data_IF_218707558006
#
_entry.id   IF_218707558006
#
_cell.length_a   1.000
_cell.length_b   1.000
_cell.length_c   1.000
_cell.angle_alpha   90.00
_cell.angle_beta   90.00
_cell.angle_gamma   90.00
#
_symmetry.space_group_name_H-M   'P 1'
#
loop_
_entity.id
_entity.type
_entity.pdbx_description
1 polymer ?
#
# COMPACT_ATOMS: atom_id res chain seq x y z
N UNK A 1 -40.89 8.55 0.68
CA UNK A 1 -40.58 8.63 -0.60
C UNK A 1 -39.35 9.74 -1.30
N UNK A 2 -38.64 9.10 -1.71
CA UNK A 2 -37.28 9.85 -2.48
C UNK A 2 -37.55 10.11 -3.66
N UNK A 3 -37.71 11.55 -4.00
CA UNK A 3 -37.37 12.21 -5.31
C UNK A 3 -37.06 11.63 -6.74
N UNK A 4 -37.37 11.60 -7.53
CA UNK A 4 -36.88 11.00 -9.12
C UNK A 4 -35.80 11.23 -9.56
N UNK A 5 -34.82 10.35 -9.67
CA UNK A 5 -33.90 10.60 -11.29
C UNK A 5 -32.76 9.71 -11.13
N UNK A 6 -31.97 9.62 -10.39
CA UNK A 6 -30.76 8.97 -10.43
C UNK A 6 -31.05 7.05 -10.14
N UNK A 7 -30.85 6.87 -10.75
CA UNK A 7 -31.00 4.84 -11.04
C UNK A 7 -29.83 4.87 -9.64
N UNK A 8 -30.27 3.83 -8.19
CA UNK A 8 -29.31 3.33 -7.43
C UNK A 8 -28.28 2.78 -7.88
N UNK A 9 -27.76 2.77 -9.14
CA UNK A 9 -26.44 2.13 -9.90
C UNK A 9 -25.82 3.29 -9.91
N UNK A 10 -26.35 4.03 -9.85
CA UNK A 10 -25.12 5.50 -9.88
C UNK A 10 -24.42 5.78 -8.47
N UNK A 11 -24.76 5.29 -7.04
CA UNK A 11 -24.02 4.65 -6.40
C UNK A 11 -23.24 3.44 -5.97
N UNK A 12 -23.28 2.82 -7.10
CA UNK A 12 -22.80 1.22 -7.24
C UNK A 12 -21.56 1.67 -8.55
N UNK A 13 -21.51 2.31 -9.42
CA UNK A 13 -20.81 2.06 -10.75
C UNK A 13 -19.37 2.74 -10.50
N UNK A 14 -19.02 2.68 -9.23
CA UNK A 14 -17.55 1.85 -9.01
C UNK A 14 -17.70 0.95 -7.72
N UNK A 15 -18.16 -0.07 -7.80
CA UNK A 15 -18.29 -1.35 -6.80
C UNK A 15 -16.35 -1.35 -6.46
N UNK A 16 -15.65 -0.18 -7.26
CA UNK A 16 -14.14 -0.27 -6.47
C UNK A 16 -14.17 0.77 -5.87
N UNK A 17 -15.43 1.44 -5.51
CA UNK A 17 -14.73 2.46 -4.38
C UNK A 17 -14.02 1.57 -2.93
N UNK A 18 -12.73 2.09 -3.33
CA UNK A 18 -11.68 1.83 -2.02
C UNK A 18 -12.41 2.21 -1.28
N UNK A 19 -12.63 1.85 0.49
CA UNK A 19 -12.54 2.68 1.35
C UNK A 19 -11.17 3.69 1.31
N UNK A 20 -11.82 4.99 0.86
CA UNK A 20 -11.04 5.92 0.44
C UNK A 20 -9.62 6.12 0.87
N UNK A 21 -9.98 5.89 2.24
CA UNK A 21 -8.42 5.95 3.34
C UNK A 21 -8.16 4.83 3.93
N UNK A 22 -8.65 3.73 3.96
CA UNK A 22 -8.56 2.69 5.19
C UNK A 22 -9.12 1.46 4.40
N UNK A 23 -7.95 0.28 4.42
CA UNK A 23 -8.48 -1.02 4.05
C UNK A 23 -9.60 -1.84 4.57
N UNK A 24 -9.92 -2.96 3.87
CA UNK A 24 -10.49 -3.72 4.72
C UNK A 24 -10.01 -4.85 5.88
N UNK A 25 -10.39 -4.72 6.42
CA UNK A 25 -9.39 -5.34 7.93
C UNK A 25 -9.33 -6.99 7.76
N UNK A 26 -10.97 -7.43 7.29
CA UNK A 26 -11.06 -8.41 6.72
C UNK A 26 -10.27 -9.27 5.96
N UNK A 27 -9.54 -8.31 5.13
CA UNK A 27 -8.42 -9.10 4.23
C UNK A 27 -6.88 -9.39 4.71
N UNK A 28 -6.80 -9.16 5.90
CA UNK A 28 -5.59 -9.80 6.65
C UNK A 28 -5.86 -11.49 7.08
N UNK A 29 -6.07 -12.28 6.19
CA UNK A 29 -5.92 -13.46 6.12
C UNK A 29 -5.15 -14.50 5.30
N UNK A 30 -4.82 -15.84 5.60
CA UNK A 30 -4.52 -16.81 4.30
C UNK A 30 -4.79 -16.47 3.08
N UNK A 31 -3.99 -15.99 2.38
CA UNK A 31 -4.54 -15.98 0.88
C UNK A 31 -4.94 -14.15 0.48
N UNK A 32 -4.97 -13.37 1.73
CA UNK A 32 -5.22 -12.20 1.41
C UNK A 32 -3.97 -10.86 1.76
N UNK A 33 -4.22 -10.25 2.34
CA UNK A 33 -3.17 -8.84 2.68
C UNK A 33 -2.02 -9.76 3.77
N UNK A 34 -0.86 -9.43 3.61
CA UNK A 34 0.18 -9.24 4.13
C UNK A 34 0.46 -8.23 5.34
N UNK A 35 0.49 -9.33 6.68
CA UNK A 35 0.29 -8.13 8.11
C UNK A 35 1.78 -7.38 8.02
N UNK A 36 1.74 -6.26 8.17
CA UNK A 36 3.48 -5.22 8.00
C UNK A 36 3.22 -4.20 8.81
N UNK A 37 3.75 -4.06 9.59
CA UNK A 37 4.15 -3.07 10.88
C UNK A 37 5.45 -2.15 10.52
N UNK A 38 5.31 -0.59 10.90
CA UNK A 38 6.46 0.23 10.32
C UNK A 38 7.55 -0.25 11.52
N UNK A 39 8.62 -0.05 10.85
CA UNK A 39 9.93 -0.68 11.08
C UNK A 39 10.70 -1.85 11.14
N UNK A 40 9.58 -2.64 10.34
CA UNK A 40 9.83 -4.27 9.86
C UNK A 40 10.52 -4.23 8.73
N UNK A 41 11.22 -5.27 8.65
CA UNK A 41 12.94 -5.08 8.23
C UNK A 41 12.37 -6.38 7.33
N UNK A 42 12.34 -5.96 6.01
CA UNK A 42 11.99 -7.12 4.35
C UNK A 42 13.85 -7.00 4.17
N UNK A 43 14.43 -8.01 4.13
CA UNK A 43 15.57 -8.94 3.58
C UNK A 43 15.78 -9.25 2.38
N UNK A 44 16.62 -9.17 1.21
CA UNK A 44 16.56 -9.77 -0.33
C UNK A 44 18.23 -9.76 -0.51
N UNK A 45 19.21 -10.90 -0.11
CA UNK A 45 20.16 -10.71 0.06
C UNK A 45 21.27 -10.18 0.93
N UNK A 46 21.85 -9.13 -0.05
CA UNK A 46 22.61 -7.83 0.67
C UNK A 46 21.69 -6.70 1.06
N UNK A 47 20.14 -6.73 0.63
CA UNK A 47 19.76 -5.26 0.39
C UNK A 47 18.61 -5.90 2.20
N UNK A 48 18.56 -4.79 2.63
CA UNK A 48 17.38 -4.89 3.97
C UNK A 48 16.84 -3.33 3.33
N UNK A 49 15.17 -3.55 3.11
CA UNK A 49 14.34 -2.36 2.81
C UNK A 49 13.38 -2.49 4.67
N UNK A 50 13.30 -1.27 5.40
CA UNK A 50 12.91 -0.83 6.46
C UNK A 50 11.49 -0.46 6.19
N UNK A 51 10.17 -0.88 6.34
CA UNK A 51 8.75 0.04 6.60
C UNK A 51 9.34 1.17 7.39
N UNK A 52 8.73 2.64 6.20
CA UNK A 52 8.78 3.61 6.69
C UNK A 52 7.32 4.13 6.91
N UNK A 53 6.52 4.30 6.22
CA UNK A 53 5.32 4.75 6.33
C UNK A 53 3.84 4.13 5.38
N UNK A 54 2.93 3.84 5.71
CA UNK A 54 1.72 3.37 4.56
C UNK A 54 1.18 4.60 3.68
N UNK A 55 1.43 4.24 2.16
CA UNK A 55 0.88 5.15 1.37
C UNK A 55 -0.16 4.93 1.29
N UNK A 56 -0.78 3.94 1.25
CA UNK A 56 -2.07 3.48 0.91
C UNK A 56 -2.57 2.04 0.91
N UNK A 57 -3.82 1.76 -0.16
CA UNK A 57 -4.05 0.43 -0.09
C UNK A 57 -5.55 0.82 -1.87
N UNK A 58 -5.14 -0.53 -2.37
CA UNK A 58 -5.80 -0.82 -2.96
C UNK A 58 -6.85 -2.42 -3.20
N UNK A 59 -8.02 -2.23 -4.17
CA UNK A 59 -8.50 -3.82 -3.68
C UNK A 59 -7.92 -4.87 -3.71
N UNK A 60 -6.68 -5.30 -3.96
CA UNK A 60 -5.82 -6.45 -4.24
C UNK A 60 -4.35 -5.49 -2.99
N UNK A 61 -3.95 -4.76 -2.94
CA UNK A 61 -2.27 -4.27 -2.49
C UNK A 61 -2.83 -3.53 -1.55
N UNK A 62 -1.55 -3.48 -0.84
CA UNK A 62 -0.97 -2.24 0.06
C UNK A 62 -0.11 -1.54 -0.32
N UNK A 63 0.23 -0.62 -0.66
CA UNK A 63 1.45 0.29 -0.90
C UNK A 63 2.37 0.84 0.57
N UNK A 64 3.39 0.79 0.64
CA UNK A 64 4.31 0.99 1.44
C UNK A 64 5.53 1.73 1.48
N UNK A 65 6.19 2.62 1.97
CA UNK A 65 7.36 3.24 1.76
C UNK A 65 8.33 2.93 2.51
N UNK A 66 9.23 1.85 1.85
CA UNK A 66 10.47 1.49 2.48
C UNK A 66 11.83 2.18 1.86
N UNK A 67 12.76 2.32 3.14
CA UNK A 67 13.97 3.02 3.26
C UNK A 67 14.85 1.91 3.00
N UNK A 68 15.34 1.84 1.91
CA UNK A 68 16.57 0.73 1.35
C UNK A 68 18.21 0.94 2.14
N UNK A 69 18.37 0.04 2.56
CA UNK A 69 20.04 0.07 3.13
C UNK A 69 20.44 -1.04 2.32
N UNK A 70 21.69 -0.90 1.89
CA UNK A 70 22.52 -2.29 1.46
C UNK A 70 23.93 -2.23 2.52
N UNK A 71 24.02 -3.99 3.03
CA UNK A 71 25.28 -4.30 3.72
C UNK A 71 26.39 -4.41 2.84
N UNK A 72 27.24 -3.65 3.14
CA UNK A 72 28.42 -3.15 1.77
C UNK A 72 28.27 -2.17 0.84
N UNK A 73 27.97 -0.97 0.74
CA UNK A 73 27.81 -0.04 -0.12
C UNK A 73 29.11 1.29 0.41
N UNK A 74 30.14 1.14 -0.14
CA UNK A 74 31.47 1.86 0.18
C UNK A 74 30.55 3.04 -0.37
N UNK A 75 29.80 4.30 0.21
CA UNK A 75 29.79 5.67 0.08
C UNK A 75 29.75 5.52 -1.40
N UNK A 76 28.57 5.36 -2.18
CA UNK A 76 28.06 5.66 -3.71
C UNK A 76 27.63 6.83 -3.42
N UNK A 77 27.84 8.00 -3.59
CA UNK A 77 27.50 9.45 -3.69
C UNK A 77 26.58 9.75 -4.86
N UNK A 78 25.56 9.64 -5.47
CA UNK A 78 24.96 10.00 -6.84
C UNK A 78 24.12 10.82 -6.55
N UNK A 79 24.24 11.83 -7.40
CA UNK A 79 23.44 13.02 -7.80
C UNK A 79 22.25 12.84 -9.00
N UNK A 80 20.78 12.53 -8.59
CA UNK A 80 19.74 12.19 -9.29
C UNK A 80 19.48 13.68 -9.82
N UNK A 81 19.61 14.16 -11.48
CA UNK A 81 19.33 14.72 -12.01
C UNK A 81 17.95 14.76 -12.78
N UNK A 82 17.28 15.49 -12.68
CA UNK A 82 15.38 15.13 -13.47
C UNK A 82 15.24 14.82 -14.99
#
# INVERSE_FOLDING_TARGET
MPETGKPVWLYQHTGFIMREHVENVELYKPGGYHPIDIGDAITNGEDSYTVAHKLGHGGFSTVWLLKRTRKNSPLSVGTHTA
#
